data_IF_408804845629
#
_entry.id   IF_408804845629
#
_cell.length_a   1.000
_cell.length_b   1.000
_cell.length_c   1.000
_cell.angle_alpha   90.00
_cell.angle_beta   90.00
_cell.angle_gamma   90.00
#
_symmetry.space_group_name_H-M   'P 1'
#
loop_
_entity.id
_entity.type
_entity.pdbx_description
1 polymer ?
#
# COMPACT_ATOMS: atom_id res chain seq x y z
N UNK A 1 -9.66 -21.51 -3.77
CA UNK A 1 -9.78 -21.00 -3.04
C UNK A 1 -11.03 -20.08 -3.55
N UNK A 2 -12.04 -20.03 -2.66
CA UNK A 2 -13.12 -18.85 -3.07
C UNK A 2 -12.37 -17.85 -2.65
N UNK A 3 -12.89 -16.67 -3.63
CA UNK A 3 -12.26 -15.27 -3.66
C UNK A 3 -13.57 -14.99 -2.70
N UNK A 4 -13.36 -14.92 -1.42
CA UNK A 4 -13.70 -13.51 -0.62
C UNK A 4 -13.50 -12.21 -0.90
N UNK A 5 -14.74 -11.38 -1.38
CA UNK A 5 -14.26 -9.86 -1.64
C UNK A 5 -14.18 -9.66 -0.22
N UNK A 6 -13.00 -8.30 -0.11
CA UNK A 6 -13.00 -7.49 0.95
C UNK A 6 -14.04 -6.88 2.08
N UNK A 7 -14.90 -6.22 1.30
CA UNK A 7 -16.11 -5.90 1.64
C UNK A 7 -17.14 -6.92 1.60
N UNK A 8 -16.97 -8.05 1.38
CA UNK A 8 -18.40 -9.26 1.24
C UNK A 8 -18.14 -9.73 2.26
N UNK A 9 -18.77 -9.54 3.77
CA UNK A 9 -18.48 -10.86 4.83
C UNK A 9 -18.94 -12.14 4.91
N UNK A 10 -18.39 -12.74 5.24
CA UNK A 10 -18.52 -14.02 5.40
C UNK A 10 -20.18 -14.35 6.03
N UNK A 11 -21.32 -14.87 4.81
CA UNK A 11 -22.60 -15.49 5.89
C UNK A 11 -22.27 -16.23 6.91
N UNK A 12 -22.92 -15.63 7.82
CA UNK A 12 -22.60 -17.01 9.56
C UNK A 12 -23.50 -18.17 8.43
N UNK A 13 -22.87 -19.14 8.35
CA UNK A 13 -23.57 -20.84 8.04
C UNK A 13 -24.08 -21.08 9.27
N UNK A 14 -25.12 -21.03 9.09
CA UNK A 14 -26.50 -21.38 10.51
C UNK A 14 -26.00 -22.64 10.67
N UNK A 15 -25.98 -23.14 11.84
CA UNK A 15 -25.90 -24.56 12.23
C UNK A 15 -27.27 -24.94 11.63
N UNK A 16 -26.82 -26.42 11.30
CA UNK A 16 -28.48 -26.80 10.85
C UNK A 16 -29.68 -27.27 11.27
N UNK A 17 -30.62 -26.62 11.12
CA UNK A 17 -32.12 -26.79 11.58
C UNK A 17 -32.15 -28.24 11.13
N UNK A 18 -32.40 -29.27 11.59
CA UNK A 18 -32.94 -30.72 11.49
C UNK A 18 -33.83 -30.78 11.21
N UNK A 19 -34.18 -31.19 9.86
CA UNK A 19 -35.24 -30.80 8.91
C UNK A 19 -36.24 -31.87 9.62
N UNK A 20 -37.71 -31.78 10.12
CA UNK A 20 -38.61 -32.13 10.86
C UNK A 20 -39.71 -31.87 9.88
N UNK A 21 -39.82 -33.06 8.82
CA UNK A 21 -41.52 -33.23 8.09
C UNK A 21 -42.81 -32.87 8.45
N UNK A 22 -43.35 -31.56 8.48
CA UNK A 22 -44.47 -32.00 8.81
C UNK A 22 -45.42 -31.36 7.80
N UNK A 23 -46.62 -31.56 7.27
CA UNK A 23 -47.50 -31.92 6.14
C UNK A 23 -47.83 -30.41 5.75
N UNK A 24 -48.59 -30.00 5.18
CA UNK A 24 -49.48 -28.96 4.30
C UNK A 24 -50.85 -28.62 5.02
N UNK A 25 -51.03 -27.67 5.60
CA UNK A 25 -52.35 -27.13 5.07
C UNK A 25 -52.37 -25.60 4.60
N UNK A 26 -52.34 -25.26 3.31
CA UNK A 26 -52.93 -24.13 2.61
C UNK A 26 -53.56 -23.08 2.70
N UNK A 27 -53.36 -21.84 3.42
CA UNK A 27 -53.88 -20.87 3.39
C UNK A 27 -52.93 -19.29 2.50
N UNK A 28 -54.04 -19.32 1.43
CA UNK A 28 -52.93 -18.20 0.69
C UNK A 28 -53.43 -16.28 1.59
N UNK A 29 -52.25 -16.20 1.97
CA UNK A 29 -52.19 -14.42 2.09
C UNK A 29 -50.61 -13.78 1.50
N UNK A 30 -51.15 -13.55 0.49
CA UNK A 30 -50.14 -12.77 -0.63
C UNK A 30 -49.48 -11.72 0.41
N UNK A 31 -48.36 -11.96 1.41
CA UNK A 31 -47.60 -10.72 1.40
C UNK A 31 -46.03 -10.26 0.72
N UNK A 32 -46.48 -9.57 -0.06
CA UNK A 32 -45.39 -9.22 -1.34
C UNK A 32 -44.10 -9.06 -0.19
N UNK A 33 -42.96 -9.52 -0.26
CA UNK A 33 -42.08 -9.71 0.05
C UNK A 33 -41.08 -8.15 -0.06
N UNK A 34 -40.98 -7.11 0.44
CA UNK A 34 -40.22 -6.08 0.26
C UNK A 34 -38.85 -6.16 0.37
N UNK A 35 -38.10 -6.22 -0.92
CA UNK A 35 -37.20 -6.73 -1.61
C UNK A 35 -35.82 -5.54 -0.40
N UNK A 36 -35.52 -5.70 0.65
CA UNK A 36 -34.03 -5.56 0.85
C UNK A 36 -33.11 -5.11 0.32
N UNK A 37 -33.83 -3.94 -0.80
CA UNK A 37 -32.00 -3.78 -1.52
C UNK A 37 -31.19 -3.56 -0.32
N UNK A 38 -30.17 -3.68 -0.12
CA UNK A 38 -29.06 -4.17 0.79
C UNK A 38 -28.00 -2.82 -0.23
N UNK A 39 -28.29 -1.53 -0.20
CA UNK A 39 -27.43 -0.20 0.01
C UNK A 39 -25.92 -1.08 -0.39
N UNK A 40 -24.95 -0.24 -0.63
CA UNK A 40 -22.96 -0.20 -0.33
C UNK A 40 -23.08 -0.14 0.55
N UNK A 41 -22.63 -0.51 1.54
CA UNK A 41 -21.90 -0.19 3.04
C UNK A 41 -20.72 0.59 2.79
N UNK A 42 -21.94 2.04 3.35
CA UNK A 42 -20.97 3.42 3.38
C UNK A 42 -19.48 2.76 4.53
N UNK A 43 -18.84 2.82 3.81
CA UNK A 43 -17.48 2.95 4.73
C UNK A 43 -17.78 3.76 5.84
N UNK A 44 -17.50 3.55 7.15
CA UNK A 44 -17.72 5.16 8.21
C UNK A 44 -15.96 6.09 7.65
N UNK A 45 -16.60 7.76 7.81
CA UNK A 45 -15.07 8.63 7.46
C UNK A 45 -14.25 8.09 8.55
N UNK A 46 -13.67 7.52 8.27
CA UNK A 46 -11.92 7.40 9.39
C UNK A 46 -11.40 8.42 8.98
N UNK A 47 -10.95 8.82 10.38
CA UNK A 47 -10.13 10.27 9.77
C UNK A 47 -9.29 10.30 8.66
N UNK A 48 -9.60 11.13 7.93
CA UNK A 48 -9.39 11.46 6.67
C UNK A 48 -9.33 13.54 7.03
N UNK A 49 -9.16 13.68 7.89
CA UNK A 49 -8.54 15.19 7.75
C UNK A 49 -7.80 15.76 7.73
N UNK A 50 -6.63 14.45 7.48
CA UNK A 50 -5.08 15.20 7.12
C UNK A 50 -5.23 14.98 5.71
N UNK A 51 -5.70 14.60 5.20
CA UNK A 51 -5.77 13.85 3.65
C UNK A 51 -6.32 14.36 2.51
N UNK A 52 -6.66 16.00 2.95
CA UNK A 52 -6.61 17.03 1.49
C UNK A 52 -6.13 17.80 1.00
N UNK A 53 -5.16 16.91 0.80
CA UNK A 53 -3.59 17.01 -0.31
C UNK A 53 -4.44 17.40 -2.10
N UNK A 54 -4.30 18.89 -1.92
CA UNK A 54 -4.35 19.26 -3.46
C UNK A 54 -3.95 18.60 -4.60
N UNK A 55 -4.66 18.03 -5.46
CA UNK A 55 -4.12 17.18 -6.70
C UNK A 55 -3.41 15.81 -5.83
N UNK A 56 -3.58 15.66 -5.18
CA UNK A 56 -3.30 14.02 -4.45
C UNK A 56 -4.63 12.83 -4.37
N UNK A 57 -4.37 11.68 -4.83
CA UNK A 57 -4.76 10.54 -4.67
C UNK A 57 -4.15 9.51 -3.74
N UNK A 58 -4.79 8.46 -3.00
CA UNK A 58 -3.75 7.57 -2.49
C UNK A 58 -4.46 6.01 -2.99
N UNK A 59 -3.49 5.58 -3.58
CA UNK A 59 -3.88 4.08 -4.01
C UNK A 59 -3.55 3.11 -3.35
N UNK A 60 -4.50 2.19 -2.86
CA UNK A 60 -4.19 1.30 -2.00
C UNK A 60 -4.74 0.00 -1.96
N UNK A 61 -3.62 -1.28 -1.65
CA UNK A 61 -4.00 -2.42 -1.80
C UNK A 61 -4.11 -3.23 -0.82
N UNK A 62 -4.93 -4.29 -0.71
CA UNK A 62 -5.18 -4.76 0.43
C UNK A 62 -5.35 -6.70 -0.18
N UNK A 63 -5.09 -7.40 0.73
CA UNK A 63 -4.66 -9.29 0.87
C UNK A 63 -3.27 -9.63 0.29
N UNK A 64 -2.68 -8.58 -0.31
CA UNK A 64 -1.32 -9.25 -0.83
C UNK A 64 -0.67 -9.76 0.16
N UNK A 65 0.40 -10.21 -0.04
CA UNK A 65 1.12 -9.94 -1.41
C UNK A 65 0.87 -10.98 -2.23
N UNK A 66 0.69 -10.81 -4.13
CA UNK A 66 0.26 -11.94 -4.44
C UNK A 66 2.00 -12.10 -5.05
N UNK A 67 2.97 -13.08 -5.77
CA UNK A 67 4.09 -13.62 -5.84
C UNK A 67 4.37 -13.37 -7.18
N UNK A 68 3.12 -13.04 -7.96
CA UNK A 68 3.46 -12.44 -9.47
C UNK A 68 3.21 -11.00 -9.53
N UNK A 69 1.49 -11.04 -9.36
CA UNK A 69 1.06 -9.19 -9.20
C UNK A 69 1.58 -8.22 -8.79
N UNK A 70 1.53 -8.61 -7.45
CA UNK A 70 2.38 -7.63 -6.43
C UNK A 70 3.85 -6.70 -7.11
N UNK A 71 4.58 -7.60 -7.87
CA UNK A 71 5.94 -7.59 -8.53
C UNK A 71 5.71 -6.15 -9.38
N UNK A 72 4.44 -7.12 -10.34
CA UNK A 72 4.44 -6.39 -11.27
C UNK A 72 3.53 -4.91 -11.27
N UNK A 73 2.74 -4.75 -10.05
CA UNK A 73 2.33 -3.44 -9.62
C UNK A 73 3.34 -3.00 -9.06
N UNK A 74 4.44 -3.21 -8.88
CA UNK A 74 5.35 -2.11 -8.25
C UNK A 74 6.01 -1.52 -9.47
N UNK A 75 6.32 -2.70 -10.58
CA UNK A 75 6.94 -2.07 -11.67
C UNK A 75 6.18 -1.00 -12.37
N UNK A 76 4.49 -1.29 -12.36
CA UNK A 76 3.67 -0.25 -13.25
C UNK A 76 3.49 1.26 -11.91
N UNK A 77 3.86 0.92 -10.85
CA UNK A 77 3.92 1.97 -10.47
C UNK A 77 4.89 2.86 -10.21
N UNK A 78 6.43 2.10 -10.81
CA UNK A 78 7.62 2.64 -10.93
C UNK A 78 7.33 3.61 -12.10
N UNK A 79 6.89 2.94 -13.28
CA UNK A 79 6.87 3.22 -14.23
C UNK A 79 5.73 4.99 -14.40
N UNK A 80 5.26 5.11 -13.45
CA UNK A 80 4.17 6.80 -13.50
C UNK A 80 5.39 7.32 -12.10
N UNK A 81 5.87 6.86 -11.72
CA UNK A 81 6.64 7.51 -10.25
C UNK A 81 5.29 7.45 -8.81
N UNK A 82 5.03 6.68 -9.05
CA UNK A 82 3.16 6.59 -8.25
C UNK A 82 3.94 5.92 -6.52
N UNK A 83 2.87 6.34 -5.54
CA UNK A 83 3.40 5.70 -4.48
C UNK A 83 2.03 4.97 -4.03
N UNK A 84 1.84 4.41 -3.31
CA UNK A 84 1.18 3.50 -2.94
C UNK A 84 0.82 2.79 -1.43
N UNK A 85 0.22 2.66 -0.84
CA UNK A 85 -0.12 1.87 0.85
C UNK A 85 -0.49 0.62 0.68
N UNK A 86 0.09 -0.71 1.34
CA UNK A 86 0.05 -1.85 1.14
C UNK A 86 -0.93 -2.23 2.06
N UNK A 87 -1.72 -2.84 2.21
CA UNK A 87 -2.44 -3.65 3.32
C UNK A 87 -2.61 -5.04 3.75
N UNK A 88 -1.24 -6.07 3.59
CA UNK A 88 -1.31 -7.02 3.51
C UNK A 88 -1.70 -7.63 4.72
N UNK A 89 -2.39 -8.90 4.31
CA UNK A 89 -2.43 -10.11 5.45
C UNK A 89 -1.31 -10.84 5.98
N UNK A 90 -0.72 -10.13 7.22
CA UNK A 90 0.21 -10.49 7.80
C UNK A 90 0.75 -11.95 7.64
N UNK A 91 0.18 -13.06 7.81
CA UNK A 91 0.42 -14.47 7.31
C UNK A 91 0.88 -14.66 5.58
N UNK A 92 0.35 -13.83 5.07
CA UNK A 92 0.78 -13.75 3.61
C UNK A 92 1.47 -13.29 3.13
N UNK A 93 2.28 -12.30 3.81
CA UNK A 93 3.37 -11.45 3.73
C UNK A 93 4.70 -12.30 4.10
N UNK A 94 4.22 -12.55 5.27
CA UNK A 94 5.66 -13.63 6.17
C UNK A 94 5.81 -14.98 6.18
N UNK A 95 4.55 -15.76 4.80
CA UNK A 95 4.96 -17.10 4.23
C UNK A 95 5.60 -16.97 3.14
N UNK A 96 5.61 -15.61 2.29
CA UNK A 96 6.23 -15.74 0.82
C UNK A 96 7.04 -14.77 0.96
N UNK A 97 7.19 -13.61 1.48
CA UNK A 97 8.22 -12.94 1.39
C UNK A 97 9.30 -12.53 2.53
N UNK A 98 10.42 -12.33 2.30
CA UNK A 98 11.25 -12.34 3.56
C UNK A 98 12.14 -10.61 3.58
N UNK A 99 12.93 -10.23 4.71
CA UNK A 99 13.11 -9.19 4.95
C UNK A 99 13.68 -8.50 3.46
N UNK A 100 14.66 -8.77 2.82
CA UNK A 100 15.09 -8.01 1.65
C UNK A 100 14.10 -7.62 0.60
N UNK A 101 12.85 -8.54 0.41
CA UNK A 101 11.95 -8.72 -0.58
C UNK A 101 11.04 -7.65 -0.37
N UNK A 102 10.90 -7.27 1.32
CA UNK A 102 9.92 -6.38 2.25
C UNK A 102 10.55 -4.99 1.79
N UNK A 103 11.65 -4.65 1.87
CA UNK A 103 12.36 -3.65 1.87
C UNK A 103 12.35 -3.11 0.68
N UNK A 104 12.38 -3.81 -0.38
CA UNK A 104 12.11 -3.29 -1.17
C UNK A 104 11.29 -2.24 -1.71
N UNK A 105 9.64 -3.12 -1.17
CA UNK A 105 8.70 -1.63 -1.31
C UNK A 105 8.83 -0.91 -0.72
N UNK A 106 9.44 -0.90 0.51
CA UNK A 106 9.77 0.19 1.11
C UNK A 106 10.70 1.03 0.69
N UNK A 107 11.85 0.62 0.15
CA UNK A 107 12.80 1.52 -0.57
C UNK A 107 12.31 2.40 -1.92
N UNK A 108 11.56 2.13 -2.45
CA UNK A 108 10.35 2.46 -3.44
C UNK A 108 9.62 3.56 -2.98
N UNK A 109 9.48 3.81 -1.85
CA UNK A 109 8.66 4.67 -0.96
C UNK A 109 7.40 4.65 -1.03
N UNK A 110 7.02 3.15 -0.81
CA UNK A 110 5.27 2.84 -0.68
C UNK A 110 5.12 2.27 1.08
N UNK A 111 4.26 2.34 1.33
CA UNK A 111 4.33 1.93 2.74
C UNK A 111 3.17 0.70 2.95
N UNK A 112 3.61 -0.42 4.26
CA UNK A 112 2.71 -1.08 4.80
C UNK A 112 1.93 -0.63 6.05
N UNK A 113 0.67 -1.10 5.93
CA UNK A 113 -0.30 -0.77 6.99
C UNK A 113 -0.26 -2.49 7.55
N UNK A 114 -1.44 -2.57 8.36
CA UNK A 114 -1.64 -3.88 8.99
C UNK A 114 -3.02 -4.17 8.56
N UNK A 115 -3.49 -5.63 7.96
CA UNK A 115 -4.47 -6.12 7.65
C UNK A 115 -5.02 -6.69 8.12
N UNK A 116 -4.68 -7.28 9.73
CA UNK A 116 -4.75 -8.76 10.41
C UNK A 116 -3.88 -9.32 9.82
N UNK A 117 -3.97 -11.05 10.78
CA UNK A 117 -2.85 -11.77 10.67
C UNK A 117 -3.79 -12.61 9.53
N UNK A 118 -5.24 -13.18 9.54
CA UNK A 118 -5.42 -13.63 8.36
C UNK A 118 -6.81 -13.15 8.10
N UNK A 119 -7.15 -11.92 8.11
CA UNK A 119 -8.46 -11.48 7.54
C UNK A 119 -9.46 -11.42 8.34
N UNK A 120 -8.96 -11.06 9.64
CA UNK A 120 -10.48 -11.68 10.82
C UNK A 120 -11.23 -10.62 10.48
N UNK A 121 -12.70 -11.06 10.80
CA UNK A 121 -13.60 -9.57 11.05
C UNK A 121 -13.49 -9.28 12.59
N UNK A 122 -13.23 -7.70 12.87
CA UNK A 122 -12.64 -7.17 14.04
C UNK A 122 -13.63 -6.92 14.66
N UNK A 123 -15.05 -6.96 14.31
CA UNK A 123 -16.22 -6.05 14.38
C UNK A 123 -17.04 -7.71 15.23
N UNK A 124 -16.64 -8.81 14.78
CA UNK A 124 -17.24 -10.03 15.47
C UNK A 124 -15.81 -10.66 16.96
N UNK A 125 -15.08 -10.20 17.15
CA UNK A 125 -14.57 -10.64 18.12
C UNK A 125 -14.64 -9.46 19.48
N UNK A 126 -14.24 -10.17 20.16
CA UNK A 126 -13.90 -9.89 21.71
C UNK A 126 -12.66 -8.38 21.68
N UNK A 127 -12.89 -7.42 22.56
CA UNK A 127 -11.73 -6.27 22.05
C UNK A 127 -10.35 -7.12 22.50
N UNK A 128 -10.25 -8.24 23.58
CA UNK A 128 -8.91 -8.71 23.58
C UNK A 128 -8.88 -9.20 22.48
N UNK A 129 -9.59 -10.14 21.78
CA UNK A 129 -9.13 -11.06 20.64
C UNK A 129 -8.64 -10.14 19.64
N UNK A 130 -9.77 -9.11 19.63
CA UNK A 130 -8.75 -8.02 18.38
C UNK A 130 -7.59 -7.28 18.87
N UNK A 131 -7.54 -7.30 19.90
CA UNK A 131 -6.08 -6.82 20.08
C UNK A 131 -5.04 -7.50 19.55
N UNK A 132 -5.27 -8.99 20.34
CA UNK A 132 -4.54 -10.05 20.05
C UNK A 132 -4.11 -10.19 18.68
N UNK A 133 -5.15 -10.12 17.67
CA UNK A 133 -5.15 -10.53 16.13
C UNK A 133 -4.48 -8.93 15.89
N UNK A 134 -4.31 -7.83 15.85
CA UNK A 134 -3.82 -7.16 15.47
C UNK A 134 -2.14 -7.13 16.05
N UNK A 135 -2.21 -7.20 17.23
CA UNK A 135 -0.43 -7.29 18.17
C UNK A 135 0.47 -7.79 17.39
N UNK A 136 -0.26 -9.56 17.08
CA UNK A 136 0.45 -10.28 16.16
C UNK A 136 0.73 -10.07 15.28
N UNK A 137 -0.23 -9.71 14.03
CA UNK A 137 0.49 -8.95 12.95
C UNK A 137 1.34 -8.00 12.70
N UNK A 138 1.15 -7.03 13.85
CA UNK A 138 2.29 -5.34 14.16
C UNK A 138 4.10 -6.49 14.37
N UNK A 139 4.03 -7.67 15.20
CA UNK A 139 5.05 -7.82 15.38
C UNK A 139 5.71 -8.58 14.30
N UNK A 140 4.98 -9.79 13.33
CA UNK A 140 5.26 -10.54 12.10
C UNK A 140 5.82 -9.08 10.95
N UNK A 141 4.81 -8.59 10.70
CA UNK A 141 5.76 -6.99 10.23
C UNK A 141 6.65 -6.63 10.80
N UNK A 142 7.32 -5.82 12.43
CA UNK A 142 7.98 -5.69 12.48
C UNK A 142 9.26 -6.66 12.44
N UNK A 143 8.94 -7.97 12.24
CA UNK A 143 10.47 -8.45 11.83
C UNK A 143 10.78 -8.38 10.19
N UNK A 144 9.91 -8.19 9.53
CA UNK A 144 10.44 -7.91 8.20
C UNK A 144 11.10 -6.44 7.99
N UNK A 145 10.07 -5.28 8.44
CA UNK A 145 10.50 -3.81 8.06
C UNK A 145 11.24 -3.09 9.17
N UNK A 146 11.31 -4.07 10.13
CA UNK A 146 11.95 -3.12 11.45
C UNK A 146 11.56 -1.93 12.60
N UNK A 147 10.54 -1.85 11.76
CA UNK A 147 9.25 -1.22 13.16
C UNK A 147 7.59 -1.91 12.81
N UNK A 148 7.41 -1.55 13.62
CA UNK A 148 5.67 -1.36 14.05
C UNK A 148 5.09 -0.75 12.96
N UNK A 149 3.49 -1.39 12.24
CA UNK A 149 2.95 -0.35 11.60
C UNK A 149 2.51 0.95 12.25
N UNK A 150 2.25 2.12 11.79
CA UNK A 150 1.34 3.23 12.09
C UNK A 150 -0.15 3.00 11.85
N UNK A 151 -0.78 2.22 10.42
CA UNK A 151 -1.57 2.23 10.55
C UNK A 151 -2.01 1.04 10.51
N UNK A 152 -3.34 0.66 10.13
CA UNK A 152 -4.53 -0.68 10.12
C UNK A 152 -5.41 0.07 9.05
N UNK A 153 -5.88 -1.48 8.67
CA UNK A 153 -7.25 -1.57 7.93
C UNK A 153 -7.98 -2.44 8.27
N UNK A 154 -9.28 -2.58 8.92
CA UNK A 154 -9.84 -3.53 9.14
C UNK A 154 -10.49 -4.25 7.89
N UNK A 155 -10.36 -5.83 7.89
CA UNK A 155 -11.19 -6.29 7.04
C UNK A 155 -12.79 -5.96 6.74
N UNK A 156 -13.23 -5.98 5.95
CA UNK A 156 -14.57 -5.98 5.56
C UNK A 156 -15.29 -4.34 5.60
N UNK A 157 -14.46 -3.50 6.14
CA UNK A 157 -14.71 -2.20 6.39
C UNK A 157 -15.03 -2.41 7.63
N UNK A 158 -14.94 -3.36 8.60
CA UNK A 158 -15.66 -3.22 9.57
C UNK A 158 -14.96 -2.17 10.59
N UNK A 159 -15.18 -1.02 10.84
CA UNK A 159 -15.37 0.09 11.51
C UNK A 159 -16.30 0.22 13.02
N UNK A 160 -15.91 1.04 13.87
CA UNK A 160 -16.89 1.09 15.16
C UNK A 160 -15.76 1.45 16.02
N UNK A 161 -16.05 2.04 17.16
CA UNK A 161 -15.61 2.52 18.34
C UNK A 161 -14.22 1.70 19.13
N UNK A 162 -15.15 0.39 19.11
CA UNK A 162 -14.24 -0.40 19.82
C UNK A 162 -12.96 -1.24 18.98
N UNK A 163 -13.06 -0.87 17.27
CA UNK A 163 -12.16 -1.16 16.32
C UNK A 163 -11.16 -0.13 16.60
N UNK A 164 -11.80 0.58 16.52
CA UNK A 164 -10.87 2.31 16.55
C UNK A 164 -10.04 2.43 17.23
N UNK A 165 -11.03 2.22 19.09
CA UNK A 165 -10.02 2.21 20.17
C UNK A 165 -8.61 1.39 20.64
N UNK A 166 -9.33 -0.25 19.95
CA UNK A 166 -8.62 -1.08 19.80
C UNK A 166 -6.71 -0.39 19.20
N UNK A 167 -7.23 -0.02 17.64
CA UNK A 167 -6.29 0.54 16.97
C UNK A 167 -5.64 1.54 17.57
N UNK A 168 -5.72 2.21 18.16
CA UNK A 168 -5.13 3.67 19.11
C UNK A 168 -4.68 2.79 20.45
N UNK A 169 -4.94 2.26 20.69
CA UNK A 169 -3.97 1.17 22.26
C UNK A 169 -3.18 0.86 21.35
N UNK A 170 -3.07 0.32 20.13
CA UNK A 170 -1.69 -0.21 19.80
C UNK A 170 -1.05 1.12 18.99
N UNK A 171 -1.41 2.21 18.76
CA UNK A 171 -0.64 3.15 18.37
C UNK A 171 -0.99 3.47 17.03
N UNK A 172 -2.08 2.57 16.22
CA UNK A 172 -2.35 2.50 15.04
C UNK A 172 -4.12 3.21 14.32
N UNK A 173 -3.21 4.27 13.68
CA UNK A 173 -4.69 4.91 12.75
C UNK A 173 -5.17 3.62 12.00
N UNK A 174 -6.80 3.69 12.16
CA UNK A 174 -7.74 3.02 11.31
C UNK A 174 -7.57 3.82 10.16
N UNK A 175 -7.52 3.24 8.91
CA UNK A 175 -7.75 3.74 7.41
C UNK A 175 -8.89 2.76 6.52
N UNK A 176 -9.66 4.24 6.17
CA UNK A 176 -11.02 3.97 5.70
C UNK A 176 -10.33 4.12 3.85
N UNK A 177 -11.48 4.31 3.27
CA UNK A 177 -11.39 4.32 1.45
C UNK A 177 -12.44 5.30 1.22
N UNK A 178 -12.45 6.58 -0.04
CA UNK A 178 -13.89 7.41 -0.24
C UNK A 178 -14.00 6.58 -1.48
N UNK A 179 -13.31 5.65 -2.47
CA UNK A 179 -13.16 5.24 -3.09
C UNK A 179 -13.41 3.49 -3.19
N UNK A 180 -14.07 2.39 -3.19
CA UNK A 180 -14.73 1.12 -3.58
C UNK A 180 -14.90 1.22 -5.23
N UNK A 181 -14.51 0.68 -6.02
CA UNK A 181 -15.02 0.03 -7.41
C UNK A 181 -15.21 -1.38 -7.62
N UNK A 182 -15.21 -1.98 -6.36
CA UNK A 182 -15.45 -3.25 -6.34
C UNK A 182 -14.68 -4.46 -7.47
N UNK A 183 -13.35 -4.29 -7.63
CA UNK A 183 -12.78 -4.66 -8.55
C UNK A 183 -12.33 -6.62 -8.25
N UNK A 184 -12.70 -6.55 -7.24
CA UNK A 184 -12.84 -7.84 -6.97
C UNK A 184 -13.90 -8.77 -7.05
N UNK A 185 -15.26 -8.28 -7.80
CA UNK A 185 -16.60 -8.86 -8.47
C UNK A 185 -15.79 -8.96 -10.07
N UNK A 186 -14.79 -8.40 -10.33
CA UNK A 186 -13.69 -8.33 -12.09
C UNK A 186 -14.88 -7.78 -13.12
N UNK A 187 -15.26 -6.13 -12.52
CA UNK A 187 -16.17 -5.18 -13.31
C UNK A 187 -15.36 -5.20 -14.90
N UNK A 188 -15.92 -4.64 -15.91
CA UNK A 188 -15.21 -3.65 -16.95
C UNK A 188 -14.04 -2.46 -16.47
N UNK A 189 -12.84 -2.48 -17.00
CA UNK A 189 -12.53 -1.77 -16.70
C UNK A 189 -13.02 -0.14 -17.19
N UNK A 190 -13.56 -0.24 -17.46
CA UNK A 190 -14.21 1.76 -18.31
C UNK A 190 -15.16 1.50 -17.15
N UNK A 191 -16.37 0.91 -16.65
CA UNK A 191 -16.73 1.30 -15.92
C UNK A 191 -15.98 1.49 -14.65
N UNK A 192 -15.06 0.54 -13.72
CA UNK A 192 -14.13 1.34 -12.73
C UNK A 192 -13.65 2.76 -12.71
N UNK A 193 -13.35 2.76 -13.71
CA UNK A 193 -12.25 4.07 -14.56
C UNK A 193 -12.88 5.09 -14.73
N UNK A 194 -14.84 5.21 -15.17
CA UNK A 194 -15.85 6.29 -15.18
C UNK A 194 -16.20 6.28 -13.40
N UNK A 195 -16.28 5.01 -12.71
CA UNK A 195 -16.19 5.34 -11.25
C UNK A 195 -15.21 6.28 -10.36
N UNK A 196 -14.59 5.99 -10.59
CA UNK A 196 -12.91 6.88 -10.16
C UNK A 196 -13.05 7.92 -10.44
N UNK A 197 -13.14 8.18 -11.45
CA UNK A 197 -13.74 9.52 -12.10
C UNK A 197 -14.81 10.30 -11.75
N UNK A 198 -15.58 10.09 -11.38
CA UNK A 198 -17.04 10.31 -10.37
C UNK A 198 -16.67 10.80 -9.07
N UNK A 199 -15.84 10.27 -8.60
CA UNK A 199 -15.15 10.11 -7.39
C UNK A 199 -13.98 11.26 -6.76
N UNK A 200 -13.61 11.25 -8.09
CA UNK A 200 -11.94 11.82 -7.58
C UNK A 200 -12.48 13.16 -7.00
N UNK A 201 -11.09 13.32 -6.29
CA UNK A 201 -11.31 14.73 -5.20
C UNK A 201 -10.25 14.88 -4.51
N UNK A 202 -9.82 15.86 -4.16
CA UNK A 202 -8.31 16.26 -3.48
C UNK A 202 -8.46 14.84 -1.63
N UNK A 203 -7.17 14.00 -1.97
CA UNK A 203 -7.20 13.34 -1.03
C UNK A 203 -8.10 11.83 -1.01
N UNK A 204 -8.20 11.35 -2.04
CA UNK A 204 -9.17 10.38 -2.63
C UNK A 204 -8.57 8.90 -2.24
N UNK A 205 -8.86 8.22 -1.27
CA UNK A 205 -8.55 6.76 -1.15
C UNK A 205 -9.07 5.85 -2.24
N UNK A 206 -8.07 4.99 -2.89
CA UNK A 206 -8.93 4.25 -3.94
C UNK A 206 -8.62 2.94 -2.84
N UNK A 207 -9.20 1.85 -2.68
CA UNK A 207 -9.64 0.58 -2.43
C UNK A 207 -9.50 -0.50 -3.76
N UNK A 208 -7.90 -1.13 -3.61
CA UNK A 208 -7.82 -1.82 -4.75
C UNK A 208 -7.25 -3.27 -4.22
N UNK A 209 -7.23 -4.44 -4.50
CA UNK A 209 -6.26 -5.47 -4.08
C UNK A 209 -5.45 -6.11 -5.07
N UNK A 210 -4.02 -6.41 -4.78
CA UNK A 210 -2.88 -6.65 -5.61
C UNK A 210 -3.11 -8.40 -5.94
N UNK A 211 -4.08 -8.88 -5.43
CA UNK A 211 -4.13 -10.39 -5.50
C UNK A 211 -4.85 -10.50 -6.96
N UNK A 212 -5.40 -9.35 -7.67
CA UNK A 212 -6.02 -9.83 -8.74
C UNK A 212 -5.18 -9.19 -10.34
N UNK A 213 -5.35 -9.51 -10.77
CA UNK A 213 -4.76 -9.72 -12.42
C UNK A 213 -5.31 -8.08 -12.70
N UNK A 214 -7.09 -7.95 -12.57
CA UNK A 214 -7.66 -7.33 -13.34
C UNK A 214 -6.94 -5.52 -12.60
N UNK A 215 -6.43 -5.40 -11.11
CA UNK A 215 -6.14 -4.47 -10.57
C UNK A 215 -4.66 -3.64 -11.26
N UNK A 216 -3.70 -4.55 -12.06
CA UNK A 216 -2.74 -3.96 -12.43
C UNK A 216 -3.52 -3.29 -14.13
N UNK A 217 -4.10 -3.83 -14.68
CA UNK A 217 -5.24 -2.95 -15.70
C UNK A 217 -5.94 -1.96 -15.35
N UNK A 218 -6.42 -1.96 -14.25
CA UNK A 218 -7.17 -0.76 -13.41
C UNK A 218 -5.85 0.58 -13.27
N UNK A 219 -4.91 0.00 -12.18
CA UNK A 219 -3.88 0.83 -11.85
C UNK A 219 -3.11 1.49 -13.20
N UNK A 220 -2.67 0.58 -14.65
CA UNK A 220 -2.14 1.63 -15.40
C UNK A 220 -2.82 2.02 -15.71
N UNK A 221 -4.30 2.00 -16.04
CA UNK A 221 -5.11 2.66 -16.89
C UNK A 221 -5.06 4.64 -16.14
N UNK A 222 -5.76 4.17 -14.85
CA UNK A 222 -6.06 5.07 -13.98
C UNK A 222 -4.64 6.22 -13.70
N UNK A 223 -3.38 5.41 -13.78
CA UNK A 223 -2.00 6.34 -13.47
C UNK A 223 -2.20 6.94 -15.16
N UNK A 224 -1.98 6.49 -16.06
CA UNK A 224 -2.20 6.76 -17.39
C UNK A 224 -3.22 8.00 -17.62
N UNK A 225 -4.20 8.07 -17.58
CA UNK A 225 -5.34 9.03 -17.37
C UNK A 225 -5.01 10.61 -16.11
N UNK A 226 -4.87 9.71 -15.14
CA UNK A 226 -5.25 11.23 -14.06
C UNK A 226 -3.64 11.85 -13.63
N UNK A 227 -2.57 11.42 -14.18
CA UNK A 227 -1.61 11.46 -14.25
C UNK A 227 -1.11 12.92 -15.68
N UNK A 228 -1.85 12.72 -16.70
CA UNK A 228 -2.10 13.61 -17.19
C UNK A 228 -3.14 14.81 -17.17
N UNK A 229 -4.05 14.22 -16.09
CA UNK A 229 -5.11 15.73 -15.38
C UNK A 229 -4.36 16.20 -14.09
N UNK A 230 -2.73 15.94 -14.19
CA UNK A 230 -1.99 16.50 -12.84
C UNK A 230 -2.30 15.97 -11.52
N UNK A 231 -3.32 14.73 -11.62
CA UNK A 231 -3.19 14.58 -10.12
C UNK A 231 -1.95 13.51 -9.17
N UNK A 232 -1.42 13.45 -8.52
CA UNK A 232 -0.17 13.16 -8.26
C UNK A 232 -1.00 11.46 -7.35
N UNK A 233 0.01 10.61 -7.09
CA UNK A 233 -0.03 9.04 -6.60
C UNK A 233 0.83 9.32 -5.42
N UNK A 234 0.25 9.36 -4.04
CA UNK A 234 1.56 9.37 -2.93
C UNK A 234 0.76 8.12 -1.94
N UNK A 235 1.71 7.50 -1.26
CA UNK A 235 1.33 6.78 0.05
C UNK A 235 0.60 7.45 1.36
N UNK A 236 0.12 6.50 1.58
CA UNK A 236 -1.02 7.31 2.79
C UNK A 236 -0.43 7.72 3.84
N UNK A 237 -0.15 9.00 4.42
CA UNK A 237 0.88 9.64 5.24
C UNK A 237 1.04 9.08 6.65
N UNK A 238 -0.71 8.52 7.11
CA UNK A 238 -0.57 7.41 8.46
C UNK A 238 0.24 6.52 8.52
N UNK A 239 0.24 5.52 7.72
CA UNK A 239 1.00 4.55 7.17
C UNK A 239 2.44 4.97 7.17
N UNK A 240 3.21 6.17 7.69
CA UNK A 240 4.78 6.10 7.97
C UNK A 240 4.59 6.57 9.15
N UNK A 241 5.33 5.89 9.97
CA UNK A 241 5.62 5.65 11.74
C UNK A 241 6.94 6.53 11.89
N UNK A 242 6.90 7.33 12.76
CA UNK A 242 8.25 8.23 12.99
C UNK A 242 9.54 6.83 13.43
N UNK A 243 10.34 6.85 13.13
CA UNK A 243 11.75 6.46 13.65
C UNK A 243 12.02 4.87 12.60
N UNK A 244 11.18 5.28 11.51
CA UNK A 244 11.12 3.87 10.28
C UNK A 244 12.31 3.94 9.87
N UNK A 245 13.38 4.55 9.53
CA UNK A 245 14.36 4.99 9.50
C UNK A 245 15.09 4.04 10.19
N UNK A 246 15.37 4.24 11.66
CA UNK A 246 16.41 4.12 12.27
C UNK A 246 15.88 2.55 12.73
N UNK A 247 14.12 2.02 12.37
CA UNK A 247 14.27 0.36 12.81
C UNK A 247 14.91 -0.18 11.68
N UNK A 248 14.50 0.00 10.16
CA UNK A 248 15.20 -0.04 9.18
C UNK A 248 16.70 -0.64 9.11
N UNK A 249 17.47 0.46 9.53
CA UNK A 249 18.61 0.26 9.78
C UNK A 249 19.01 -0.88 10.74
N UNK A 250 18.11 -0.60 12.07
CA UNK A 250 18.74 -1.42 13.37
C UNK A 250 18.21 -3.10 12.77
N UNK A 251 17.75 -3.56 11.77
CA UNK A 251 17.72 -5.19 11.07
C UNK A 251 18.25 -5.20 10.47
N UNK A 252 19.12 -4.30 9.55
CA UNK A 252 20.27 -4.87 8.42
C UNK A 252 21.43 -5.54 9.12
N UNK A 253 21.70 -6.63 8.77
CA UNK A 253 22.94 -6.99 9.19
C UNK A 253 24.08 -7.78 7.79
N UNK A 254 24.97 -7.71 7.82
CA UNK A 254 25.84 -7.71 6.87
C UNK A 254 25.80 -8.85 5.80
N UNK A 255 25.12 -8.49 4.65
CA UNK A 255 24.74 -9.81 4.00
C UNK A 255 23.51 -9.11 2.72
N UNK A 256 22.92 -8.46 3.61
CA UNK A 256 21.40 -7.78 3.52
C UNK A 256 21.64 -6.79 2.32
N UNK A 257 20.43 -6.68 1.95
CA UNK A 257 20.22 -5.93 0.70
C UNK A 257 20.43 -3.84 1.31
N UNK A 258 20.73 -3.34 0.95
CA UNK A 258 20.75 -1.97 0.90
C UNK A 258 19.40 -1.53 1.00
N UNK A 259 18.89 -0.44 2.23
CA UNK A 259 17.67 0.04 2.94
C UNK A 259 18.14 1.30 2.17
N UNK A 260 17.09 2.19 1.89
CA UNK A 260 16.49 3.64 1.80
C UNK A 260 15.82 4.30 2.01
N UNK A 261 15.68 5.59 1.44
CA UNK A 261 14.46 6.18 0.71
C UNK A 261 14.72 7.57 -0.03
N UNK A 262 14.45 7.86 -0.69
CA UNK A 262 14.20 9.53 -1.30
C UNK A 262 13.21 10.04 -0.55
N UNK A 263 13.39 11.04 0.15
CA UNK A 263 12.92 11.43 0.70
C UNK A 263 12.10 13.38 0.16
N UNK A 264 13.25 13.78 -0.59
CA UNK A 264 12.28 15.12 -1.48
C UNK A 264 13.08 14.84 -3.15
N UNK A 265 12.50 15.51 -3.96
CA UNK A 265 12.46 15.64 -5.31
C UNK A 265 12.20 17.36 -5.77
N UNK A 266 13.08 17.58 -6.30
CA UNK A 266 12.59 19.10 -6.32
C UNK A 266 13.98 19.68 -7.85
N UNK A 267 13.27 20.73 -8.28
CA UNK A 267 14.13 21.29 -9.74
C UNK A 267 14.74 22.59 -9.19
N UNK A 268 15.84 22.47 -10.25
CA UNK A 268 16.74 24.27 -9.92
C UNK A 268 16.87 24.38 -11.42
N UNK A 269 16.60 25.36 -12.00
CA UNK A 269 16.66 25.53 -13.88
C UNK A 269 16.38 24.05 -14.21
N UNK A 270 17.25 23.85 -14.78
CA UNK A 270 17.29 22.25 -15.79
C UNK A 270 18.23 21.25 -14.87
N UNK A 271 18.28 21.36 -13.31
CA UNK A 271 18.55 20.18 -12.79
C UNK A 271 17.92 19.59 -11.97
N UNK A 272 17.37 18.45 -11.37
CA UNK A 272 16.38 17.51 -10.88
C UNK A 272 17.54 17.37 -9.63
N UNK A 273 16.74 17.75 -8.05
CA UNK A 273 17.97 17.28 -7.22
C UNK A 273 16.82 16.66 -6.10
N UNK A 274 17.87 15.36 -5.82
CA UNK A 274 16.96 13.97 -4.95
C UNK A 274 17.98 14.37 -3.80
N UNK A 275 16.93 14.44 -2.46
CA UNK A 275 17.45 14.00 -1.11
C UNK A 275 17.14 12.89 -0.25
N UNK A 276 17.83 11.85 0.31
CA UNK A 276 17.28 11.06 0.56
C UNK A 276 18.07 10.60 1.76
N UNK A 277 18.17 9.37 1.94
CA UNK A 277 18.87 8.73 3.08
C UNK A 277 19.36 6.82 2.29
N UNK A 278 20.27 6.42 2.72
CA UNK A 278 20.67 5.01 1.78
C UNK A 278 21.71 4.36 3.23
N UNK A 279 21.63 2.94 3.35
CA UNK A 279 22.51 2.47 4.55
C UNK A 279 22.47 0.87 3.93
N UNK A 280 23.44 0.35 4.18
CA UNK A 280 24.09 -1.20 3.97
C UNK A 280 24.99 -1.35 5.21
N UNK A 281 25.01 -2.74 5.86
CA UNK A 281 25.28 -2.95 7.01
C UNK A 281 26.87 -3.38 6.64
N UNK A 282 27.41 -3.93 5.04
CA UNK A 282 28.58 -3.83 4.86
C UNK A 282 29.72 -2.73 4.27
N UNK A 283 28.42 -1.14 4.37
CA UNK A 283 29.64 -0.02 4.48
C UNK A 283 28.85 0.96 5.78
N UNK A 284 28.99 0.43 7.44
CA UNK A 284 28.58 1.31 7.87
C UNK A 284 28.56 2.50 8.76
N UNK A 285 29.95 2.86 7.82
CA UNK A 285 30.29 4.28 7.47
C UNK A 285 29.97 5.07 6.36
N UNK A 286 29.06 4.97 5.58
CA UNK A 286 28.77 5.28 4.13
C UNK A 286 29.01 5.16 3.34
N UNK A 287 29.32 6.19 1.95
CA UNK A 287 29.93 5.43 0.71
C UNK A 287 29.45 4.58 -0.12
N UNK A 288 28.00 4.78 -0.31
CA UNK A 288 27.33 4.01 -1.45
C UNK A 288 27.16 4.80 -2.40
N UNK A 289 27.31 4.30 -3.54
CA UNK A 289 27.20 4.79 -4.89
C UNK A 289 25.43 5.21 -5.16
N UNK A 290 24.72 6.49 -5.62
CA UNK A 290 23.56 6.59 -5.63
C UNK A 290 23.92 6.50 -7.37
N UNK A 291 23.09 5.89 -7.87
CA UNK A 291 23.20 5.55 -9.24
C UNK A 291 21.17 6.22 -10.14
N UNK A 292 21.34 7.19 -10.95
CA UNK A 292 20.03 7.61 -11.17
C UNK A 292 20.22 7.10 -12.71
N UNK A 293 18.74 7.11 -12.83
CA UNK A 293 17.93 6.68 -14.60
C UNK A 293 17.26 7.45 -14.61
N UNK A 294 17.21 8.44 -15.85
CA UNK A 294 16.26 9.23 -16.36
C UNK A 294 15.98 8.62 -17.82
N UNK A 295 14.65 8.15 -18.25
CA UNK A 295 14.17 7.64 -19.20
C UNK A 295 15.28 7.36 -20.28
N UNK A 296 15.62 6.36 -20.73
CA UNK A 296 16.25 6.03 -21.66
C UNK A 296 17.69 6.55 -21.71
N UNK A 297 18.21 7.09 -20.78
CA UNK A 297 19.74 7.42 -20.73
C UNK A 297 20.72 6.72 -19.95
N UNK A 298 21.73 6.13 -19.84
CA UNK A 298 22.63 5.39 -19.24
C UNK A 298 22.19 5.71 -17.69
N UNK A 299 22.60 5.17 -16.94
CA UNK A 299 22.78 5.17 -15.54
C UNK A 299 23.86 5.54 -15.50
N UNK A 300 23.81 7.02 -14.22
CA UNK A 300 24.57 7.71 -14.37
C UNK A 300 24.58 7.48 -12.79
N UNK A 301 25.96 7.69 -12.08
CA UNK A 301 26.86 7.62 -10.61
C UNK A 301 26.88 9.78 -10.62
N UNK A 302 25.39 9.63 -9.58
CA UNK A 302 25.05 10.83 -8.97
C UNK A 302 25.57 11.48 -7.60
N UNK A 303 25.68 10.74 -6.80
CA UNK A 303 26.55 10.81 -5.55
C UNK A 303 26.60 9.78 -4.55
N UNK A 304 27.03 9.91 -3.48
CA UNK A 304 27.51 8.54 -1.93
C UNK A 304 26.43 9.10 -1.19
N UNK A 305 26.14 8.18 -0.35
CA UNK A 305 25.80 8.52 0.84
C UNK A 305 27.36 9.26 1.85
N UNK A 306 27.19 10.07 2.92
CA UNK A 306 27.56 10.46 3.57
C UNK A 306 27.67 9.55 4.80
N UNK A 307 28.67 9.86 5.71
CA UNK A 307 28.52 9.24 7.32
C UNK A 307 27.25 9.34 8.03
N UNK A 308 26.30 10.63 7.95
CA UNK A 308 24.84 9.93 8.43
C UNK A 308 24.21 9.32 7.82
N UNK A 309 24.75 9.07 7.02
CA UNK A 309 24.09 7.69 5.80
C UNK A 309 22.81 8.74 4.73
N UNK A 310 23.14 10.17 4.77
CA UNK A 310 22.34 11.09 3.90
C UNK A 310 23.08 11.33 2.78
N UNK A 311 22.30 11.33 1.59
CA UNK A 311 22.66 11.26 -0.36
C UNK A 311 21.80 12.77 -0.40
N UNK A 312 22.78 13.83 -1.37
CA UNK A 312 22.37 14.67 -2.10
C UNK A 312 22.54 14.27 -3.25
N UNK A 313 21.89 13.76 -4.81
CA UNK A 313 22.19 13.52 -6.55
C UNK A 313 21.41 14.57 -7.01
N UNK A 314 22.15 14.99 -8.20
CA UNK A 314 21.45 16.06 -9.28
C UNK A 314 21.33 15.41 -10.22
N UNK A 315 21.13 15.51 -11.45
CA UNK A 315 21.27 14.94 -12.79
C UNK A 315 20.44 16.29 -13.64
N UNK A 316 21.02 16.41 -14.77
CA UNK A 316 20.71 17.27 -15.84
C UNK A 316 19.79 16.95 -16.10
N UNK A 317 18.79 17.18 -16.15
CA UNK A 317 17.06 16.76 -16.83
C UNK A 317 16.62 17.81 -17.39
N UNK A 318 16.73 18.28 -18.73
CA UNK A 318 16.33 19.09 -20.25
C UNK A 318 14.70 18.37 -19.73
N UNK A 319 13.77 19.37 -18.98
CA UNK A 319 12.67 18.47 -19.63
C UNK A 319 11.94 17.16 -19.56
N UNK A 320 12.10 16.57 -18.06
CA UNK A 320 11.75 15.15 -18.14
C UNK A 320 10.15 15.48 -17.56
N UNK A 321 9.29 15.02 -19.07
CA UNK A 321 8.07 14.51 -18.05
C UNK A 321 7.92 12.71 -18.00
N UNK A 322 9.18 12.46 -17.55
CA UNK A 322 9.35 11.54 -17.01
C UNK A 322 9.82 10.55 -15.57
N UNK A 323 9.66 10.12 -14.82
CA UNK A 323 10.26 9.52 -13.55
C UNK A 323 11.56 9.27 -13.80
N UNK A 324 12.06 9.72 -12.64
CA UNK A 324 13.78 9.10 -12.34
C UNK A 324 13.71 8.53 -11.76
N UNK A 325 14.28 7.43 -12.14
CA UNK A 325 14.72 6.42 -11.31
C UNK A 325 15.92 5.92 -10.20
N UNK A 326 16.18 5.78 -9.16
CA UNK A 326 17.23 6.27 -8.33
C UNK A 326 17.19 4.81 -7.81
N UNK A 327 18.81 4.33 -8.00
CA UNK A 327 19.34 2.61 -7.20
C UNK A 327 20.32 3.05 -6.31
N UNK A 328 20.42 2.40 -4.93
CA UNK A 328 21.72 2.24 -4.49
C UNK A 328 22.96 1.46 -4.62
N UNK A 329 24.21 1.77 -4.91
CA UNK A 329 24.65 0.25 -5.41
C UNK A 329 25.98 0.27 -4.19
N UNK A 330 26.24 -0.30 -3.84
CA UNK A 330 27.40 -0.73 -3.02
C UNK A 330 28.57 -1.72 -3.71
N UNK A 331 29.46 -0.72 -4.58
CA UNK A 331 29.99 -1.37 -6.08
C UNK A 331 31.19 -2.61 -5.66
N UNK A 332 31.55 -3.23 -4.55
CA UNK A 332 32.31 -3.78 -3.97
C UNK A 332 31.32 -5.13 -4.01
N UNK A 333 29.89 -5.38 -4.25
CA UNK A 333 29.30 -6.76 -3.74
C UNK A 333 28.54 -6.85 -5.51
N UNK A 334 28.44 -8.42 -5.44
CA UNK A 334 27.99 -8.90 -6.47
C UNK A 334 26.44 -8.94 -6.82
N UNK A 335 25.94 -8.76 -5.83
CA UNK A 335 24.38 -8.77 -5.90
C UNK A 335 23.64 -7.82 -6.39
N UNK A 336 22.02 -7.50 -6.71
CA UNK A 336 21.70 -6.51 -6.93
C UNK A 336 21.74 -5.76 -6.26
N UNK A 337 21.67 -4.14 -6.88
CA UNK A 337 21.41 -3.31 -6.61
C UNK A 337 19.92 -2.32 -6.14
N UNK A 338 19.53 -2.36 -4.95
CA UNK A 338 17.89 -2.34 -4.84
C UNK A 338 17.47 -0.63 -5.00
N UNK A 339 16.26 -0.34 -5.62
CA UNK A 339 16.13 0.30 -6.55
C UNK A 339 15.30 1.20 -5.13
N UNK A 340 15.71 2.38 -4.76
CA UNK A 340 15.15 3.57 -4.15
C UNK A 340 13.39 4.36 -4.81
N UNK A 341 13.39 3.18 -6.42
CA UNK A 341 12.08 3.65 -6.88
C UNK A 341 12.16 5.12 -7.70
N UNK A 342 11.06 5.12 -8.39
CA UNK A 342 11.30 6.17 -9.54
C UNK A 342 10.13 7.34 -8.93
N UNK A 343 10.70 8.55 -9.56
CA UNK A 343 10.58 9.60 -8.98
C UNK A 343 9.81 10.42 -10.35
N UNK A 344 8.94 11.52 -10.10
CA UNK A 344 8.08 11.98 -11.11
C UNK A 344 8.68 13.50 -10.40
N UNK A 345 9.31 14.27 -11.21
CA UNK A 345 9.81 15.67 -10.91
C UNK A 345 8.72 16.64 -10.92
N UNK A 346 7.67 16.85 -9.98
CA UNK A 346 6.79 18.43 -10.46
C UNK A 346 7.15 19.63 -11.12
N UNK A 347 6.99 20.17 -12.15
CA UNK A 347 7.20 21.58 -12.96
C UNK A 347 6.87 22.20 -11.42
N UNK A 348 7.61 23.46 -11.13
CA UNK A 348 6.73 24.51 -10.23
C UNK A 348 5.73 25.18 -10.54
#
# INVERSE_FOLDING_TARGET
>A
MPVTGSTARPERLHAGRRLTILVLLVGLLSVLPAGLASGPAGGSAVDLAGNQRPGVIHLTFDDGPHWMFTPMLLGILDDYGARASFFPTVESIVSRWDGDTTQDLLNRGHTIGNHTWRHADLSQLTPWDAVAELDRASHGLADLVGHRPSCFRAPYGAAGDVVEAVGARLGMSLVGWTADPQEWRDPPIGEVISYLRDKRTDGMVVLLHDRKWLTLQITRTLLDEFTREGWRFEALPACRPTGSQEGRVATRTPGDLPVGQVQRVWRIGDEVVLDGWAFDADMPDGGLTIVLNADGRAPVRAGTTDADHRFVAVVEAPMVDQPVCVWVSNAGRRRHDPSLGCHTVIAP
#
